data_IF_200121845190
#
_entry.id   IF_200121845190
#
_cell.length_a   1.000
_cell.length_b   1.000
_cell.length_c   1.000
_cell.angle_alpha   90.00
_cell.angle_beta   90.00
_cell.angle_gamma   90.00
#
_symmetry.space_group_name_H-M   'P 1'
#
loop_
_entity.id
_entity.type
_entity.pdbx_description
1 polymer ?
#
# COMPACT_ATOMS: atom_id res chain seq x y z
N UNK A 1 11.05 8.66 -1.77
CA UNK A 1 11.02 7.20 -1.03
C UNK A 1 10.51 6.27 -1.96
N UNK A 2 11.32 4.79 -1.38
CA UNK A 2 11.17 3.71 -2.35
C UNK A 2 10.14 2.86 -1.64
N UNK A 3 9.47 2.15 -2.69
CA UNK A 3 8.21 0.65 -2.63
C UNK A 3 9.15 -0.08 -3.20
N UNK A 4 9.61 -1.68 -2.46
CA UNK A 4 9.89 -2.77 -2.91
C UNK A 4 9.09 -3.62 -3.00
N UNK A 5 8.95 -3.73 -4.32
CA UNK A 5 8.17 -5.45 -5.01
C UNK A 5 8.79 -6.46 -4.86
N UNK A 6 8.14 -7.35 -3.95
CA UNK A 6 8.53 -8.63 -3.86
C UNK A 6 7.73 -9.82 -4.32
N UNK A 7 8.33 -10.95 -5.35
CA UNK A 7 7.19 -11.64 -5.31
C UNK A 7 8.30 -13.37 -5.48
N UNK A 8 7.22 -14.23 -5.46
CA UNK A 8 7.68 -15.73 -5.56
C UNK A 8 7.30 -16.30 -6.36
N UNK A 9 7.42 -16.93 -7.78
CA UNK A 9 7.45 -17.28 -9.14
C UNK A 9 7.39 -18.89 -8.93
N UNK A 10 6.19 -19.70 -8.89
CA UNK A 10 6.36 -21.43 -9.45
C UNK A 10 5.64 -21.64 -10.64
N UNK A 11 6.48 -22.58 -10.73
CA UNK A 11 5.67 -23.79 -11.87
C UNK A 11 5.99 -25.39 -10.96
N UNK A 12 5.12 -25.84 -11.54
CA UNK A 12 5.35 -27.11 -11.08
C UNK A 12 6.05 -28.64 -11.82
N UNK A 13 5.80 -28.37 -12.71
CA UNK A 13 6.88 -28.90 -14.24
C UNK A 13 8.01 -28.58 -14.79
N UNK A 14 7.96 -27.06 -15.13
CA UNK A 14 8.91 -26.51 -16.20
C UNK A 14 9.92 -25.80 -15.35
N UNK A 15 11.24 -25.52 -15.51
CA UNK A 15 12.24 -24.08 -15.06
C UNK A 15 11.48 -22.81 -15.53
N UNK A 16 11.29 -21.97 -14.83
CA UNK A 16 11.15 -20.82 -15.34
C UNK A 16 12.14 -20.00 -16.14
N UNK A 17 12.06 -19.35 -17.11
CA UNK A 17 12.96 -19.25 -18.33
C UNK A 17 13.15 -17.69 -17.84
N UNK A 18 12.11 -16.69 -17.56
CA UNK A 18 12.00 -15.35 -17.59
C UNK A 18 10.56 -14.79 -17.03
N UNK A 19 10.94 -13.36 -16.30
CA UNK A 19 10.44 -12.89 -15.42
C UNK A 19 10.20 -11.25 -15.68
N UNK A 20 9.09 -10.82 -16.09
CA UNK A 20 8.64 -9.41 -15.58
C UNK A 20 7.57 -8.57 -15.72
N UNK A 21 7.95 -7.35 -15.06
CA UNK A 21 7.05 -6.54 -14.18
C UNK A 21 6.84 -5.16 -14.68
N UNK A 22 5.52 -5.09 -15.46
CA UNK A 22 5.16 -3.57 -16.19
C UNK A 22 4.72 -2.71 -14.64
N UNK A 23 4.34 -1.44 -14.84
CA UNK A 23 4.31 -0.42 -13.67
C UNK A 23 3.00 0.09 -14.88
N UNK A 24 1.42 0.17 -14.03
CA UNK A 24 0.77 1.15 -14.60
C UNK A 24 0.47 0.96 -16.24
N UNK A 25 0.77 -0.54 -16.44
CA UNK A 25 0.39 -0.94 -17.98
C UNK A 25 1.62 -0.68 -19.04
N UNK A 26 2.19 0.21 -18.02
CA UNK A 26 4.03 0.52 -19.01
C UNK A 26 4.49 -0.70 -19.59
N UNK A 27 5.89 -0.14 -20.31
CA UNK A 27 6.73 -1.18 -21.02
C UNK A 27 7.14 -2.17 -19.34
N UNK A 28 7.19 -3.68 -20.43
CA UNK A 28 7.68 -4.36 -18.84
C UNK A 28 8.86 -4.20 -18.72
N UNK A 29 9.24 -4.36 -17.29
CA UNK A 29 11.12 -4.53 -17.56
C UNK A 29 11.49 -5.56 -16.77
N UNK A 30 12.46 -6.51 -17.20
CA UNK A 30 13.28 -7.44 -16.66
C UNK A 30 13.54 -7.88 -15.08
N UNK A 31 12.75 -8.93 -14.66
CA UNK A 31 13.32 -8.89 -12.73
C UNK A 31 14.46 -10.47 -13.13
N UNK A 32 15.05 -10.12 -12.43
CA UNK A 32 16.19 -11.53 -11.49
C UNK A 32 15.34 -12.41 -11.18
N UNK A 33 15.27 -13.49 -11.72
CA UNK A 33 14.34 -14.71 -10.72
C UNK A 33 15.10 -15.49 -10.09
N UNK A 34 15.60 -15.41 -9.01
CA UNK A 34 16.63 -16.14 -8.17
C UNK A 34 15.90 -17.56 -7.55
N UNK A 35 16.85 -18.47 -7.77
CA UNK A 35 16.22 -19.67 -7.44
C UNK A 35 15.95 -19.94 -6.37
N UNK A 36 14.97 -20.49 -5.87
CA UNK A 36 14.63 -21.10 -4.10
C UNK A 36 14.21 -22.58 -4.18
N UNK A 37 14.28 -22.83 -3.22
CA UNK A 37 14.09 -24.39 -3.28
C UNK A 37 12.47 -24.58 -3.05
N UNK A 38 12.04 -25.70 -3.89
CA UNK A 38 10.81 -26.01 -4.28
C UNK A 38 10.92 -27.36 -3.68
N UNK A 39 9.93 -28.02 -3.17
CA UNK A 39 9.07 -29.43 -2.77
C UNK A 39 9.26 -29.84 -4.10
N UNK A 40 8.59 -29.40 -5.22
CA UNK A 40 7.97 -29.86 -6.63
C UNK A 40 8.54 -29.37 -7.70
N UNK A 41 8.78 -28.99 -8.71
CA UNK A 41 8.91 -27.83 -9.78
C UNK A 41 10.11 -27.32 -9.63
N UNK A 42 9.37 -25.66 -10.07
CA UNK A 42 10.94 -24.95 -9.82
C UNK A 42 10.09 -23.68 -9.07
N UNK A 43 11.03 -22.82 -8.72
CA UNK A 43 10.84 -21.51 -7.71
C UNK A 43 11.99 -20.48 -7.91
N UNK A 44 11.27 -19.61 -8.17
CA UNK A 44 12.47 -18.12 -8.16
C UNK A 44 11.85 -17.20 -7.08
N UNK A 45 12.33 -16.30 -6.44
CA UNK A 45 12.13 -14.71 -6.00
C UNK A 45 12.67 -13.71 -6.75
N UNK A 46 11.59 -12.59 -6.63
CA UNK A 46 12.13 -11.75 -7.61
C UNK A 46 11.92 -10.44 -6.83
N UNK A 47 12.86 -9.27 -6.71
CA UNK A 47 12.83 -8.26 -6.00
C UNK A 47 12.88 -7.03 -6.96
N UNK A 48 12.10 -5.98 -6.83
CA UNK A 48 12.29 -4.83 -7.57
C UNK A 48 12.05 -3.75 -7.23
N UNK A 49 12.94 -2.34 -7.06
CA UNK A 49 12.54 -0.71 -5.94
C UNK A 49 11.96 -0.11 -7.14
N UNK A 50 11.08 0.56 -7.09
CA UNK A 50 10.16 1.43 -7.58
C UNK A 50 10.31 2.82 -6.73
N UNK A 51 10.57 4.20 -7.15
CA UNK A 51 10.55 5.49 -6.64
C UNK A 51 9.08 5.73 -6.68
N UNK A 52 8.61 6.08 -5.69
CA UNK A 52 7.15 6.20 -4.89
C UNK A 52 6.18 7.44 -5.51
N UNK A 53 7.60 8.39 -6.27
CA UNK A 53 6.98 9.62 -7.29
C UNK A 53 6.23 8.84 -8.32
N UNK A 54 6.71 7.63 -9.13
CA UNK A 54 6.25 7.41 -10.06
C UNK A 54 4.12 7.02 -9.74
N UNK A 55 3.80 6.87 -8.35
CA UNK A 55 2.69 6.26 -8.11
C UNK A 55 1.92 7.03 -8.19
N UNK A 56 0.46 6.33 -8.50
CA UNK A 56 -1.00 7.27 -8.62
C UNK A 56 -1.57 7.07 -7.33
N UNK A 57 -2.62 7.32 -7.24
CA UNK A 57 -3.73 7.14 -6.10
C UNK A 57 -4.07 5.78 -6.33
N UNK A 58 -4.24 5.32 -7.01
CA UNK A 58 -4.18 3.30 -7.25
C UNK A 58 -2.53 2.82 -8.46
N UNK A 59 -1.98 2.48 -7.74
CA UNK A 59 -0.64 1.69 -8.73
C UNK A 59 -0.84 0.34 -9.27
N UNK A 60 -0.75 0.16 -10.13
CA UNK A 60 -0.99 -1.34 -10.64
C UNK A 60 0.45 -1.87 -10.70
N UNK A 61 0.99 -3.32 -10.64
CA UNK A 61 2.38 -3.60 -11.09
C UNK A 61 1.58 -5.45 -11.86
N UNK A 62 1.90 -5.43 -13.14
CA UNK A 62 1.48 -6.70 -13.99
C UNK A 62 2.81 -7.65 -14.21
N UNK A 63 2.74 -8.82 -13.41
CA UNK A 63 3.60 -9.43 -13.21
C UNK A 63 3.67 -10.75 -14.18
N UNK A 64 4.74 -11.13 -14.83
CA UNK A 64 4.61 -11.55 -15.86
C UNK A 64 5.71 -12.98 -15.89
N UNK A 65 5.78 -14.10 -16.15
CA UNK A 65 6.47 -15.09 -15.75
C UNK A 65 6.32 -16.13 -16.91
N UNK A 66 7.28 -16.84 -17.48
CA UNK A 66 7.62 -17.66 -18.99
C UNK A 66 8.63 -18.51 -18.60
N UNK A 67 7.92 -20.03 -18.71
CA UNK A 67 8.62 -21.00 -18.63
C UNK A 67 9.67 -21.58 -19.83
N UNK A 68 10.32 -22.47 -19.66
CA UNK A 68 11.13 -22.95 -20.48
C UNK A 68 10.69 -23.46 -22.05
N UNK A 69 8.87 -23.52 -21.46
CA UNK A 69 7.73 -24.01 -22.45
C UNK A 69 7.52 -22.94 -23.31
N UNK A 70 7.58 -21.62 -23.20
CA UNK A 70 6.97 -20.40 -23.19
C UNK A 70 5.14 -20.17 -22.65
N UNK A 71 4.71 -21.44 -21.58
CA UNK A 71 3.89 -20.77 -21.54
C UNK A 71 3.87 -19.61 -20.48
N UNK A 72 2.81 -18.70 -20.44
CA UNK A 72 2.49 -17.29 -19.80
C UNK A 72 2.24 -17.86 -18.74
N UNK A 73 2.43 -17.16 -17.89
CA UNK A 73 1.64 -16.63 -16.43
C UNK A 73 1.50 -15.38 -16.10
N UNK A 74 0.06 -15.14 -15.37
CA UNK A 74 0.10 -13.25 -15.36
C UNK A 74 -0.70 -13.10 -14.06
N UNK A 75 0.06 -12.30 -13.51
CA UNK A 75 -0.94 -11.73 -12.44
C UNK A 75 -0.70 -9.65 -12.12
N UNK A 76 -2.08 -9.69 -11.71
CA UNK A 76 -1.83 -8.45 -11.50
C UNK A 76 -1.87 -7.82 -9.64
N UNK A 77 -1.01 -7.25 -9.42
CA UNK A 77 -1.01 -6.34 -7.78
C UNK A 77 -1.23 -5.36 -7.90
N UNK A 78 -2.09 -4.40 -6.83
CA UNK A 78 -2.81 -2.84 -7.39
C UNK A 78 -2.08 -3.02 -5.59
N UNK A 79 -1.48 -1.43 -5.82
CA UNK A 79 -1.34 -0.55 -4.34
C UNK A 79 -2.01 0.93 -4.18
N UNK A 80 -3.04 1.02 -3.53
CA UNK A 80 -3.51 2.05 -3.39
C UNK A 80 -2.66 3.35 -2.05
N UNK A 81 -2.56 4.42 -2.32
CA UNK A 81 -2.11 5.22 -1.65
C UNK A 81 -3.24 5.71 -0.59
N UNK A 82 -3.22 5.33 0.55
CA UNK A 82 -4.03 6.21 1.57
C UNK A 82 -3.67 7.56 2.25
N UNK A 83 -4.20 8.98 1.06
CA UNK A 83 -4.36 10.15 1.21
C UNK A 83 -5.24 10.87 2.19
N UNK A 84 -6.37 9.56 2.79
CA UNK A 84 -7.25 10.40 3.91
C UNK A 84 -7.00 10.04 5.45
N UNK A 85 -7.00 11.74 5.36
CA UNK A 85 -6.48 12.15 6.66
C UNK A 85 -7.27 11.57 7.70
N UNK A 86 -7.84 10.76 9.33
CA UNK A 86 -8.13 10.32 10.05
C UNK A 86 -9.35 11.00 10.35
N UNK A 87 -10.47 11.02 10.25
CA UNK A 87 -11.56 11.36 10.71
C UNK A 87 -12.09 11.04 12.16
N UNK A 88 -11.65 12.41 12.91
CA UNK A 88 -12.16 12.59 14.27
C UNK A 88 -13.53 13.01 14.50
N UNK A 89 -14.22 12.56 14.38
CA UNK A 89 -15.67 13.76 15.06
C UNK A 89 -15.93 13.12 16.69
N UNK A 90 -15.82 14.22 17.22
CA UNK A 90 -16.08 14.51 18.64
C UNK A 90 -17.65 15.29 18.36
N UNK A 91 -18.81 13.93 18.79
CA UNK A 91 -19.91 14.53 19.15
C UNK A 91 -19.89 14.85 20.85
N UNK A 92 -20.33 16.05 21.44
CA UNK A 92 -20.84 16.62 22.80
C UNK A 92 -22.06 16.29 22.98
N UNK A 93 -22.64 15.41 24.14
CA UNK A 93 -24.43 15.50 24.16
C UNK A 93 -24.88 16.81 24.30
N UNK A 94 -25.70 16.89 23.54
CA UNK A 94 -26.95 17.93 23.04
C UNK A 94 -27.04 18.06 24.70
N UNK A 95 -27.47 19.23 25.22
CA UNK A 95 -27.97 19.43 26.93
C UNK A 95 -27.51 18.85 27.95
N UNK A 96 -25.94 18.44 27.94
CA UNK A 96 -25.41 18.23 28.79
C UNK A 96 -24.32 19.10 29.89
N UNK A 97 -24.19 19.13 31.13
CA UNK A 97 -23.76 19.93 31.74
C UNK A 97 -21.68 19.97 31.51
N UNK A 98 -21.49 21.25 31.00
CA UNK A 98 -20.02 21.20 30.96
C UNK A 98 -19.42 22.29 31.02
N UNK A 99 -17.93 21.90 31.97
CA UNK A 99 -17.40 22.91 32.65
C UNK A 99 -16.39 23.47 31.57
N UNK A 100 -16.66 24.70 31.32
CA UNK A 100 -16.03 25.92 30.18
C UNK A 100 -14.90 26.70 30.83
N UNK A 101 -13.38 26.69 30.07
CA UNK A 101 -12.60 27.47 30.76
C UNK A 101 -12.89 29.01 29.12
N UNK A 102 -12.67 29.65 30.41
CA UNK A 102 -12.74 31.36 29.81
C UNK A 102 -11.23 31.69 29.86
N UNK A 103 -10.62 31.88 28.78
CA UNK A 103 -9.31 32.49 28.91
C UNK A 103 -8.95 34.39 28.37
N UNK A 104 -8.95 35.10 29.16
CA UNK A 104 -8.79 36.23 28.34
C UNK A 104 -7.51 36.96 27.68
N UNK A 105 -7.92 38.09 26.95
CA UNK A 105 -6.45 38.59 26.31
C UNK A 105 -5.19 38.35 26.80
N UNK A 106 -5.40 38.34 28.26
CA UNK A 106 -4.08 38.48 29.27
C UNK A 106 -3.75 37.18 29.66
N UNK A 107 -4.31 36.16 29.42
CA UNK A 107 -3.92 34.54 29.73
C UNK A 107 -4.72 34.67 30.94
N UNK A 108 -5.89 35.59 31.86
CA UNK A 108 -6.28 34.79 32.83
C UNK A 108 -7.15 34.00 32.75
N UNK A 109 -7.17 32.95 33.34
CA UNK A 109 -8.56 32.00 33.36
C UNK A 109 -9.40 31.36 34.48
N UNK A 110 -10.51 31.54 33.45
CA UNK A 110 -11.99 31.81 34.52
C UNK A 110 -12.63 30.20 34.57
N UNK A 111 -13.18 29.33 35.01
CA UNK A 111 -13.89 28.06 35.07
C UNK A 111 -15.44 28.71 35.07
N UNK A 112 -16.57 27.96 33.98
CA UNK A 112 -18.01 28.35 34.44
C UNK A 112 -18.73 27.01 33.84
N UNK A 113 -19.98 26.75 34.73
CA UNK A 113 -20.90 25.60 34.19
C UNK A 113 -21.82 25.96 33.68
N UNK A 114 -21.74 25.21 32.50
CA UNK A 114 -22.63 25.53 31.30
C UNK A 114 -23.43 24.64 30.69
N UNK A 115 -24.77 24.55 29.83
CA UNK A 115 -25.09 23.86 29.01
C UNK A 115 -24.35 23.82 27.60
N UNK A 116 -24.13 22.66 27.18
CA UNK A 116 -23.70 22.31 25.70
C UNK A 116 -24.68 22.79 24.73
N UNK A 117 -24.69 23.81 23.98
CA UNK A 117 -25.24 23.58 23.00
C UNK A 117 -24.54 24.36 21.47
N UNK A 118 -24.51 23.67 20.17
CA UNK A 118 -23.55 23.81 19.40
C UNK A 118 -23.90 25.36 18.73
#
# INVERSE_FOLDING_TARGET
QEYVLKGLVKDASQVIKYDSVSLNGGLPDDVACSPVTSESGSACEFSKAYLTDQFLSTTTFDIKATDTKDNVGEFQHAVSRDDQAPAQIITYPEGTHMSYVNVSLNGERTTYEGVYSQ
#
